data_IF_846046870262
#
_entry.id   IF_846046870262
#
_cell.length_a   1.000
_cell.length_b   1.000
_cell.length_c   1.000
_cell.angle_alpha   90.00
_cell.angle_beta   90.00
_cell.angle_gamma   90.00
#
_symmetry.space_group_name_H-M   'P 1'
#
loop_
_entity.id
_entity.type
_entity.pdbx_description
1 polymer ?
#
# COMPACT_ATOMS: atom_id res chain seq x y z
N UNK A 1 -59.37 45.94 -52.15
CA UNK A 1 -60.24 46.56 -50.22
C UNK A 1 -59.63 46.36 -49.68
N UNK A 2 -59.50 46.72 -48.34
CA UNK A 2 -59.10 46.53 -46.73
C UNK A 2 -57.62 45.86 -46.49
N UNK A 3 -56.89 46.63 -45.57
CA UNK A 3 -55.44 46.32 -45.61
C UNK A 3 -55.81 45.30 -44.07
N UNK A 4 -54.26 44.87 -43.79
CA UNK A 4 -53.51 44.88 -42.39
C UNK A 4 -52.30 44.00 -41.69
N UNK A 5 -51.77 44.37 -41.47
CA UNK A 5 -49.93 44.25 -41.86
C UNK A 5 -49.58 43.14 -40.71
N UNK A 6 -48.46 42.30 -40.61
CA UNK A 6 -47.49 41.97 -39.87
C UNK A 6 -47.73 40.72 -38.13
N UNK A 7 -46.92 40.11 -38.22
CA UNK A 7 -45.08 40.16 -38.28
C UNK A 7 -44.88 38.72 -38.55
N UNK A 8 -43.55 38.64 -38.81
CA UNK A 8 -42.77 37.54 -39.11
C UNK A 8 -42.40 37.10 -38.18
N UNK A 9 -42.45 35.38 -37.97
CA UNK A 9 -42.14 34.66 -36.65
C UNK A 9 -40.12 34.38 -37.08
N UNK A 10 -39.08 34.63 -36.70
CA UNK A 10 -37.64 34.56 -36.09
C UNK A 10 -38.20 32.75 -36.51
N UNK A 11 -37.07 31.88 -37.03
CA UNK A 11 -36.62 30.81 -36.90
C UNK A 11 -35.46 30.37 -36.13
N UNK A 12 -35.79 29.63 -34.71
CA UNK A 12 -34.79 29.32 -33.94
C UNK A 12 -34.20 28.21 -34.61
N UNK A 13 -33.26 27.99 -35.49
CA UNK A 13 -32.17 26.82 -35.78
C UNK A 13 -32.01 26.08 -34.19
N UNK A 14 -32.48 25.56 -33.38
CA UNK A 14 -31.84 24.76 -32.20
C UNK A 14 -30.53 23.90 -33.21
N UNK A 15 -29.04 24.40 -32.72
CA UNK A 15 -28.19 24.18 -32.73
C UNK A 15 -27.81 22.62 -31.59
N UNK A 16 -28.35 21.83 -32.22
CA UNK A 16 -28.02 19.97 -31.00
C UNK A 16 -26.36 20.21 -31.20
N UNK A 17 -26.01 20.97 -29.74
CA UNK A 17 -24.78 20.92 -29.32
C UNK A 17 -24.75 19.94 -28.62
N UNK A 18 -24.38 18.45 -29.22
CA UNK A 18 -23.65 17.78 -28.41
C UNK A 18 -22.80 17.52 -27.46
N UNK A 19 -23.26 17.96 -26.30
CA UNK A 19 -21.73 17.81 -25.08
C UNK A 19 -21.79 16.29 -24.89
N UNK A 20 -20.47 15.94 -25.89
CA UNK A 20 -19.94 14.92 -25.43
C UNK A 20 -18.91 14.98 -24.50
N UNK A 21 -19.66 15.08 -22.64
CA UNK A 21 -18.75 15.24 -21.53
C UNK A 21 -18.01 14.04 -21.55
N UNK A 22 -16.98 13.75 -22.29
CA UNK A 22 -16.28 12.94 -22.07
C UNK A 22 -15.99 12.91 -20.56
N UNK A 23 -16.30 11.71 -19.97
CA UNK A 23 -16.12 11.02 -18.65
C UNK A 23 -14.84 10.71 -18.23
N UNK A 24 -14.33 11.34 -17.50
CA UNK A 24 -12.77 11.39 -17.03
C UNK A 24 -12.65 9.76 -16.82
N UNK A 25 -11.21 9.27 -16.93
CA UNK A 25 -11.04 8.12 -17.05
C UNK A 25 -11.35 7.53 -15.29
N UNK A 26 -12.10 6.87 -14.78
CA UNK A 26 -11.68 6.71 -13.56
C UNK A 26 -10.85 6.24 -13.40
N UNK A 27 -9.38 6.29 -12.50
CA UNK A 27 -8.69 5.58 -11.58
C UNK A 27 -9.50 4.73 -10.67
N UNK A 28 -9.42 4.01 -10.80
CA UNK A 28 -10.04 3.23 -9.52
C UNK A 28 -9.87 3.35 -8.29
N UNK A 29 -10.78 3.88 -7.76
CA UNK A 29 -10.23 4.46 -6.46
C UNK A 29 -10.03 3.45 -4.83
N UNK A 30 -9.37 3.81 -4.60
CA UNK A 30 -8.89 3.88 -3.05
C UNK A 30 -9.88 2.99 -2.64
N UNK A 31 -9.81 1.82 -1.95
CA UNK A 31 -11.30 1.07 -1.01
C UNK A 31 -10.72 0.37 -0.02
N UNK A 32 -11.01 0.03 1.38
CA UNK A 32 -11.04 -1.00 2.16
C UNK A 32 -12.10 -1.42 2.52
N UNK A 33 -12.19 -2.52 3.15
CA UNK A 33 -13.52 -3.57 4.34
C UNK A 33 -12.75 -4.42 4.90
N UNK A 34 -12.98 -4.36 6.34
CA UNK A 34 -12.72 -5.52 7.45
C UNK A 34 -14.24 -6.89 6.93
N UNK A 35 -13.69 -8.07 7.49
CA UNK A 35 -14.35 -9.34 7.26
C UNK A 35 -14.19 -9.90 8.62
N UNK A 36 -14.94 -10.49 9.25
CA UNK A 36 -14.89 -11.16 10.25
C UNK A 36 -14.83 -12.60 10.37
N UNK A 37 -14.19 -13.42 10.93
CA UNK A 37 -14.61 -15.02 11.02
C UNK A 37 -14.88 -15.15 12.55
N UNK A 38 -15.66 -15.89 12.72
CA UNK A 38 -15.74 -16.32 14.27
C UNK A 38 -15.89 -18.33 14.19
N UNK A 39 -14.49 -18.43 14.41
CA UNK A 39 -14.01 -20.17 14.54
C UNK A 39 -15.60 -20.79 15.26
N UNK A 40 -16.17 -21.62 14.78
CA UNK A 40 -16.83 -22.52 15.39
C UNK A 40 -16.60 -23.93 15.76
N UNK A 41 -15.29 -24.51 15.29
CA UNK A 41 -14.09 -25.70 15.59
C UNK A 41 -12.64 -25.32 15.90
N UNK A 42 -12.09 -25.85 16.18
CA UNK A 42 -10.51 -25.96 16.22
C UNK A 42 -10.15 -26.09 14.56
N UNK A 43 -10.49 -26.64 14.00
CA UNK A 43 -10.05 -26.87 12.38
C UNK A 43 -11.41 -26.19 11.95
N UNK A 44 -10.95 -25.68 10.56
CA UNK A 44 -12.09 -24.86 10.07
C UNK A 44 -11.67 -24.48 8.82
N UNK A 45 -12.53 -24.39 7.83
CA UNK A 45 -12.81 -23.92 6.59
C UNK A 45 -13.78 -23.12 6.38
N UNK A 46 -13.41 -21.61 5.54
CA UNK A 46 -14.21 -20.51 5.18
C UNK A 46 -14.22 -20.39 4.03
N UNK A 47 -15.22 -19.64 3.12
CA UNK A 47 -14.79 -19.49 1.69
C UNK A 47 -15.87 -18.72 1.32
N UNK A 48 -15.54 -17.83 0.36
CA UNK A 48 -16.24 -16.58 0.21
C UNK A 48 -15.94 -15.83 -1.45
N UNK A 49 -16.85 -15.14 -1.53
CA UNK A 49 -16.95 -13.51 -2.82
C UNK A 49 -16.34 -13.00 -2.22
N UNK A 50 -14.64 -12.55 -3.15
CA UNK A 50 -13.86 -11.44 -3.19
C UNK A 50 -15.41 -9.92 -2.81
N UNK A 51 -15.02 -9.32 -1.56
CA UNK A 51 -15.52 -8.43 -0.94
C UNK A 51 -15.39 -6.83 -1.71
N UNK A 52 -14.56 -6.49 -2.46
CA UNK A 52 -14.38 -5.65 -3.39
C UNK A 52 -14.23 -5.75 -4.72
N UNK A 53 -14.98 -4.95 -5.56
CA UNK A 53 -15.80 -4.89 -6.83
C UNK A 53 -14.17 -4.52 -8.19
N UNK A 54 -13.18 -3.92 -7.68
CA UNK A 54 -11.91 -3.09 -7.92
C UNK A 54 -11.16 -3.62 -7.23
N UNK A 55 -9.72 -4.64 -8.89
CA UNK A 55 -8.95 -4.61 -8.15
C UNK A 55 -7.84 -4.35 -9.10
N UNK A 56 -6.73 -3.37 -8.42
CA UNK A 56 -6.22 -2.99 -9.72
C UNK A 56 -5.14 -1.69 -8.84
N UNK A 57 -3.82 -2.72 -8.65
CA UNK A 57 -2.94 -3.59 -9.79
C UNK A 57 -3.32 -5.49 -8.86
N UNK A 58 -3.94 -4.79 -7.56
CA UNK A 58 -3.53 -6.04 -6.75
C UNK A 58 -4.50 -5.70 -5.31
N UNK A 59 -4.55 -6.75 -4.48
CA UNK A 59 -5.08 -6.44 -3.24
C UNK A 59 -3.94 -6.94 -1.97
N UNK A 60 -4.21 -5.79 -1.12
CA UNK A 60 -3.29 -5.94 -0.29
C UNK A 60 -4.07 -6.54 0.78
N UNK A 61 -3.87 -7.61 1.62
CA UNK A 61 -4.37 -8.28 2.92
C UNK A 61 -3.67 -8.69 3.92
N UNK A 62 -4.12 -8.07 5.38
CA UNK A 62 -4.04 -8.35 6.73
C UNK A 62 -4.63 -9.39 7.75
N UNK A 63 -4.66 -9.82 8.51
CA UNK A 63 -5.35 -10.41 9.29
C UNK A 63 -5.18 -10.26 10.98
N UNK A 64 -5.96 -9.64 11.86
CA UNK A 64 -5.60 -9.62 13.27
C UNK A 64 -6.34 -10.88 14.22
N UNK A 65 -6.37 -10.89 14.98
CA UNK A 65 -6.49 -11.63 15.97
C UNK A 65 -6.13 -11.82 17.54
N UNK A 66 -6.91 -12.46 18.26
CA UNK A 66 -7.15 -11.73 20.02
C UNK A 66 -5.42 -12.67 20.28
N UNK A 67 -4.90 -11.83 21.01
CA UNK A 67 -3.21 -12.29 21.79
C UNK A 67 -3.61 -13.27 22.85
N UNK A 68 -2.53 -14.14 22.94
CA UNK A 68 -2.39 -15.57 23.32
C UNK A 68 -3.32 -16.53 22.58
N UNK A 69 -4.55 -15.91 21.43
CA UNK A 69 -4.13 -17.24 21.01
C UNK A 69 -3.93 -17.38 19.66
N UNK A 70 -3.75 -18.88 19.37
CA UNK A 70 -2.76 -19.25 18.19
C UNK A 70 -2.76 -20.71 17.76
N UNK A 71 -3.41 -20.14 16.28
CA UNK A 71 -3.67 -21.51 15.31
C UNK A 71 -2.14 -21.57 14.15
N UNK A 72 -2.66 -22.38 13.18
CA UNK A 72 -2.55 -22.25 11.98
C UNK A 72 -3.21 -21.67 11.12
N UNK A 73 -3.21 -20.40 10.48
CA UNK A 73 -3.56 -19.90 9.38
C UNK A 73 -3.54 -19.67 7.93
N UNK A 74 -3.64 -20.41 6.89
CA UNK A 74 -4.03 -20.26 5.79
C UNK A 74 -4.64 -19.70 4.73
N UNK A 75 -4.11 -18.85 4.04
CA UNK A 75 -5.03 -18.23 2.57
C UNK A 75 -4.67 -17.74 1.38
N UNK A 76 -5.84 -18.48 0.72
CA UNK A 76 -5.45 -18.44 -0.59
C UNK A 76 -6.71 -17.98 -1.49
N UNK A 77 -6.10 -17.71 -3.14
CA UNK A 77 -6.98 -16.20 -3.66
C UNK A 77 -6.96 -16.96 -4.72
N UNK A 78 -8.52 -16.63 -5.57
CA UNK A 78 -8.49 -17.17 -6.56
C UNK A 78 -9.65 -16.40 -7.43
N UNK A 79 -9.71 -16.55 -8.58
CA UNK A 79 -10.43 -16.04 -10.31
C UNK A 79 -11.99 -16.72 -9.69
N UNK A 80 -11.89 -17.94 -9.18
CA UNK A 80 -13.11 -18.59 -8.70
C UNK A 80 -12.78 -19.58 -7.96
N UNK A 81 -13.62 -20.19 -6.81
CA UNK A 81 -13.40 -21.06 -6.15
C UNK A 81 -13.20 -22.75 -6.87
N UNK A 82 -13.33 -22.54 -8.07
CA UNK A 82 -12.53 -23.44 -8.93
C UNK A 82 -10.87 -23.58 -9.15
N UNK A 83 -10.89 -22.40 -9.03
CA UNK A 83 -9.36 -21.82 -9.85
C UNK A 83 -8.85 -20.99 -8.49
N UNK A 84 -8.57 -21.17 -7.25
CA UNK A 84 -7.50 -20.60 -6.16
C UNK A 84 -6.21 -20.99 -6.46
N UNK A 85 -5.39 -20.10 -6.75
CA UNK A 85 -3.95 -20.32 -6.31
C UNK A 85 -3.56 -21.08 -5.21
N UNK A 86 -2.11 -21.26 -4.84
CA UNK A 86 -1.24 -22.45 -3.69
C UNK A 86 -1.87 -21.45 -1.91
N UNK A 87 -2.30 -22.19 -1.44
CA UNK A 87 -2.34 -22.03 0.33
C UNK A 87 -0.48 -20.91 0.70
N UNK A 88 -1.30 -19.81 0.95
CA UNK A 88 -0.31 -19.10 1.93
C UNK A 88 -0.35 -19.37 3.44
N UNK A 89 0.50 -19.51 4.22
CA UNK A 89 0.81 -19.46 5.53
C UNK A 89 0.58 -18.23 5.54
N UNK A 90 -0.40 -17.60 6.72
CA UNK A 90 -0.50 -16.22 7.60
C UNK A 90 0.24 -16.24 8.73
N UNK A 91 1.43 -15.60 8.86
CA UNK A 91 2.01 -15.17 9.65
C UNK A 91 1.94 -14.59 10.68
N UNK A 92 2.34 -14.40 12.15
CA UNK A 92 2.43 -12.86 12.69
C UNK A 92 2.99 -12.26 11.98
N UNK A 93 2.83 -10.58 12.02
CA UNK A 93 4.13 -10.02 11.94
C UNK A 93 5.37 -9.65 12.95
N UNK A 94 6.58 -10.23 13.36
CA UNK A 94 7.25 -10.32 13.79
C UNK A 94 7.68 -9.11 14.78
N UNK A 95 7.20 -7.41 14.04
CA UNK A 95 7.34 -6.38 14.78
C UNK A 95 6.00 -6.19 15.37
N UNK A 96 4.94 -6.72 15.01
CA UNK A 96 4.06 -6.16 16.02
C UNK A 96 3.77 -6.43 17.32
N UNK A 97 4.66 -6.27 18.30
CA UNK A 97 4.76 -6.48 19.33
C UNK A 97 4.14 -6.55 20.41
N UNK A 98 3.07 -7.19 21.52
CA UNK A 98 2.30 -6.97 22.60
C UNK A 98 2.45 -5.52 23.46
N UNK A 99 3.25 -4.41 23.24
CA UNK A 99 3.39 -3.22 23.91
C UNK A 99 3.29 -2.67 22.90
N UNK A 100 3.34 -2.56 21.55
CA UNK A 100 3.28 -1.59 20.87
C UNK A 100 1.76 -2.28 19.39
N UNK A 101 1.29 -2.97 20.16
CA UNK A 101 -0.30 -3.24 19.61
C UNK A 101 -1.15 -2.01 20.59
N UNK A 102 -2.05 -1.37 20.31
CA UNK A 102 -2.57 -0.39 20.57
C UNK A 102 -3.70 -1.11 21.09
N UNK A 103 -4.57 -0.53 22.25
CA UNK A 103 -5.75 -1.02 23.83
C UNK A 103 -6.25 -2.01 22.71
N UNK A 104 -6.15 -2.52 21.63
CA UNK A 104 -7.33 -3.59 21.03
C UNK A 104 -6.79 -4.99 21.19
N UNK A 105 -5.41 -5.14 21.94
CA UNK A 105 -5.01 -6.77 22.50
C UNK A 105 -5.04 -7.70 21.15
N UNK A 106 -4.44 -7.37 19.88
CA UNK A 106 -4.62 -8.31 18.45
C UNK A 106 -3.28 -8.44 18.37
N UNK A 107 -2.56 -9.56 17.89
CA UNK A 107 -1.85 -10.03 16.76
C UNK A 107 -2.17 -9.68 15.65
N UNK A 108 -1.22 -8.98 14.67
CA UNK A 108 -2.02 -8.79 13.53
C UNK A 108 -0.46 -9.41 12.62
N UNK A 109 -0.75 -9.87 11.57
CA UNK A 109 -0.14 -10.68 10.53
C UNK A 109 1.04 -10.02 9.93
N UNK A 110 1.55 -10.38 8.97
CA UNK A 110 2.52 -9.84 7.82
C UNK A 110 1.43 -9.84 6.99
N UNK A 111 1.92 -8.66 6.36
CA UNK A 111 0.96 -7.98 5.15
C UNK A 111 1.20 -8.80 3.54
N UNK A 112 0.14 -9.45 3.38
CA UNK A 112 -0.26 -10.04 2.24
C UNK A 112 -0.56 -9.15 0.86
N UNK A 113 -0.30 -10.15 -0.58
CA UNK A 113 -0.75 -9.57 -1.77
C UNK A 113 -1.72 -10.62 -1.96
N UNK A 114 -2.85 -10.05 -2.71
CA UNK A 114 -3.47 -10.78 -3.80
C UNK A 114 -3.13 -10.51 -5.46
N UNK A 115 -3.97 -11.19 -6.28
CA UNK A 115 -2.93 -10.75 -7.60
C UNK A 115 -4.73 -9.74 -7.71
N UNK A 116 -4.74 -9.03 -8.78
CA UNK A 116 -5.89 -8.38 -9.39
C UNK A 116 -7.51 -9.21 -9.90
N UNK A 117 -6.60 -10.23 -10.45
CA UNK A 117 -7.85 -11.22 -10.87
C UNK A 117 -8.72 -12.04 -9.72
N UNK A 118 -8.32 -11.36 -8.14
CA UNK A 118 -8.69 -12.24 -7.38
C UNK A 118 -10.60 -12.01 -6.89
N UNK A 119 -11.50 -13.05 -7.08
CA UNK A 119 -12.69 -12.70 -6.70
C UNK A 119 -13.46 -13.63 -5.85
N UNK A 120 -12.84 -14.75 -5.44
CA UNK A 120 -12.80 -15.68 -4.61
C UNK A 120 -11.34 -15.45 -3.68
N UNK A 121 -11.40 -16.30 -1.57
CA UNK A 121 -10.60 -16.63 -1.24
C UNK A 121 -11.79 -17.51 -0.43
N UNK A 122 -9.89 -18.53 0.17
CA UNK A 122 -10.48 -19.14 1.23
C UNK A 122 -9.52 -19.23 1.75
N UNK A 123 -10.08 -19.40 3.27
CA UNK A 123 -9.09 -19.42 4.87
C UNK A 123 -9.52 -20.82 5.76
N UNK A 124 -8.19 -21.48 5.57
CA UNK A 124 -8.01 -22.69 6.69
C UNK A 124 -7.49 -22.24 7.96
N UNK A 125 -7.80 -22.74 8.86
CA UNK A 125 -7.20 -22.83 9.97
C UNK A 125 -7.06 -24.24 11.24
N UNK A 126 -6.37 -24.07 12.11
CA UNK A 126 -6.41 -25.57 13.06
C UNK A 126 -5.71 -25.23 14.49
N UNK A 127 -6.08 -25.56 15.36
CA UNK A 127 -5.19 -25.37 16.54
C UNK A 127 -5.85 -24.11 17.21
N UNK A 128 -7.13 -23.32 16.96
CA UNK A 128 -7.44 -22.25 17.25
C UNK A 128 -8.58 -22.53 18.32
N UNK A 129 -8.88 -21.80 19.52
CA UNK A 129 -10.18 -21.81 20.00
C UNK A 129 -11.24 -21.60 19.82
N UNK A 130 -12.31 -22.09 20.34
CA UNK A 130 -13.89 -22.18 20.02
C UNK A 130 -14.20 -20.41 19.87
N UNK A 131 -14.72 -19.90 19.57
CA UNK A 131 -15.22 -18.85 19.34
C UNK A 131 -13.86 -17.28 19.25
N UNK A 132 -13.18 -17.95 18.93
CA UNK A 132 -11.92 -16.82 18.24
C UNK A 132 -12.10 -16.19 17.02
N UNK A 133 -12.02 -14.76 17.19
CA UNK A 133 -12.68 -13.88 16.11
C UNK A 133 -10.87 -13.64 15.68
N UNK A 134 -11.02 -13.64 14.05
CA UNK A 134 -10.29 -13.69 12.97
C UNK A 134 -10.70 -12.41 12.38
N UNK A 135 -10.02 -11.26 12.38
CA UNK A 135 -10.70 -10.33 10.90
C UNK A 135 -9.56 -10.23 9.94
N UNK A 136 -9.89 -9.77 9.07
CA UNK A 136 -8.99 -9.85 7.60
C UNK A 136 -9.52 -8.39 7.08
N UNK A 137 -8.53 -7.46 7.25
CA UNK A 137 -8.50 -6.02 7.05
C UNK A 137 -8.12 -6.59 5.18
N UNK A 138 -8.94 -6.01 4.18
CA UNK A 138 -8.76 -6.27 2.76
C UNK A 138 -8.68 -4.45 2.14
N UNK A 139 -7.94 -4.35 1.11
CA UNK A 139 -7.50 -2.98 0.97
C UNK A 139 -7.32 -2.94 -1.00
N UNK A 140 -7.74 -2.05 -1.17
CA UNK A 140 -7.13 -2.03 -2.86
C UNK A 140 -6.67 -0.68 -3.33
N UNK A 141 -5.44 -0.22 -3.19
CA UNK A 141 -4.58 0.60 -3.52
C UNK A 141 -5.19 1.38 -4.98
N UNK A 142 -5.92 1.08 -5.62
CA UNK A 142 -5.99 1.89 -6.83
C UNK A 142 -5.00 1.99 -7.50
N UNK A 143 -5.05 1.83 -8.80
CA UNK A 143 -3.58 1.93 -9.79
C UNK A 143 -2.73 2.98 -9.76
N UNK A 144 -2.16 3.40 -9.55
CA UNK A 144 -0.80 4.70 -10.62
C UNK A 144 -0.70 5.02 -12.21
N UNK A 145 -1.19 6.06 -12.71
CA UNK A 145 -0.57 6.43 -13.39
C UNK A 145 0.79 6.60 -13.26
N UNK A 146 1.53 5.50 -14.08
CA UNK A 146 3.36 5.58 -14.05
C UNK A 146 3.36 6.72 -14.77
N UNK A 147 4.54 7.61 -14.04
CA UNK A 147 4.87 8.66 -14.84
C UNK A 147 5.84 8.16 -16.05
N UNK A 148 5.41 8.78 -17.19
CA UNK A 148 6.36 8.39 -18.47
C UNK A 148 7.92 8.48 -17.85
N UNK A 149 8.60 7.38 -17.92
CA UNK A 149 10.55 7.63 -18.12
C UNK A 149 10.88 7.34 -16.31
N UNK A 150 11.17 6.51 -15.51
CA UNK A 150 12.91 6.05 -15.95
C UNK A 150 13.39 7.10 -14.92
N UNK A 151 13.86 6.51 -14.23
CA UNK A 151 15.14 6.88 -13.63
C UNK A 151 16.00 6.45 -15.00
N UNK A 152 16.53 7.54 -15.39
CA UNK A 152 17.88 8.14 -16.02
C UNK A 152 19.09 7.52 -15.21
N UNK A 153 19.45 6.22 -15.21
CA UNK A 153 21.13 6.56 -14.33
C UNK A 153 21.93 7.56 -14.12
N UNK A 154 21.85 8.15 -13.27
CA UNK A 154 22.52 9.40 -13.19
C UNK A 154 24.06 9.33 -13.93
N UNK A 155 24.30 10.75 -14.74
CA UNK A 155 26.14 10.17 -15.27
C UNK A 155 27.10 10.20 -14.02
N UNK A 156 27.83 9.32 -14.41
CA UNK A 156 29.43 9.41 -13.52
C UNK A 156 29.91 10.65 -13.22
N UNK A 157 29.88 10.99 -12.19
CA UNK A 157 30.36 12.12 -11.72
C UNK A 157 31.58 12.65 -11.32
N UNK A 158 32.20 13.98 -11.37
CA UNK A 158 33.10 14.02 -11.21
C UNK A 158 33.60 14.12 -9.52
N UNK A 159 34.66 14.17 -8.84
CA UNK A 159 35.10 13.71 -7.62
C UNK A 159 34.86 14.99 -6.59
N UNK A 160 34.56 15.79 -7.25
CA UNK A 160 33.91 16.82 -6.07
C UNK A 160 32.36 17.07 -5.70
N UNK A 161 31.96 15.84 -4.88
CA UNK A 161 30.49 16.07 -4.66
C UNK A 161 29.80 16.57 -3.62
N UNK A 162 28.95 17.47 -4.37
CA UNK A 162 27.59 17.79 -3.21
C UNK A 162 26.32 16.39 -3.77
N UNK A 163 26.89 15.42 -2.62
CA UNK A 163 25.58 14.15 -2.58
C UNK A 163 24.95 14.97 -2.86
N UNK A 164 23.53 14.75 -3.38
CA UNK A 164 22.30 15.69 -3.40
C UNK A 164 21.47 14.21 -3.11
N UNK A 165 20.14 14.69 -2.64
CA UNK A 165 19.35 13.85 -2.40
C UNK A 165 18.65 13.38 -3.61
N UNK A 166 18.66 11.76 -4.07
CA UNK A 166 17.70 11.41 -5.36
C UNK A 166 16.96 11.77 -6.01
N UNK A 167 16.49 11.55 -7.08
CA UNK A 167 15.39 12.16 -7.05
C UNK A 167 14.04 10.89 -6.55
N UNK A 168 12.23 12.01 -5.94
CA UNK A 168 11.76 10.74 -4.93
C UNK A 168 10.56 11.29 -5.64
N UNK A 169 9.54 10.68 -5.57
CA UNK A 169 8.51 10.95 -5.49
C UNK A 169 7.73 11.03 -4.26
N UNK A 170 7.36 12.05 -4.14
CA UNK A 170 6.52 12.73 -3.05
C UNK A 170 5.49 11.95 -2.91
N UNK A 171 4.81 12.19 -1.10
CA UNK A 171 3.59 11.97 -0.62
C UNK A 171 2.20 12.04 -2.06
N UNK A 172 2.86 13.21 -2.74
CA UNK A 172 1.55 13.37 -3.29
C UNK A 172 1.60 13.04 -4.95
N UNK A 173 2.78 12.49 -5.24
CA UNK A 173 2.80 12.03 -6.35
C UNK A 173 2.63 10.07 -6.32
N UNK A 174 2.94 9.67 -5.11
CA UNK A 174 2.09 7.96 -4.64
C UNK A 174 0.66 7.72 -3.82
N UNK A 175 0.19 9.19 -3.73
CA UNK A 175 -1.18 9.10 -3.45
C UNK A 175 -1.51 10.64 -3.79
N UNK A 176 -1.80 10.62 -4.77
CA UNK A 176 -2.34 11.84 -5.72
C UNK A 176 -3.69 12.42 -5.52
N UNK A 177 -4.80 11.67 -5.23
CA UNK A 177 -6.01 11.55 -4.32
C UNK A 177 -6.11 12.30 -2.66
N UNK A 178 -4.79 12.05 -1.88
CA UNK A 178 -4.83 12.63 -0.66
C UNK A 178 -5.59 11.92 0.46
N UNK A 179 -5.87 10.51 -0.47
CA UNK A 179 -6.49 9.49 0.80
C UNK A 179 -5.19 8.56 1.70
N UNK A 180 -4.25 9.10 1.27
CA UNK A 180 -3.23 8.68 2.79
C UNK A 180 -2.52 9.48 3.26
N UNK A 181 -3.40 10.47 4.17
CA UNK A 181 -2.74 12.05 4.63
C UNK A 181 -1.20 11.16 5.73
N UNK A 182 -0.49 12.49 5.58
CA UNK A 182 0.50 12.40 6.71
C UNK A 182 0.03 12.31 8.21
N UNK A 183 1.21 11.96 9.67
CA UNK A 183 0.26 12.41 10.76
C UNK A 183 0.72 13.93 10.32
N UNK A 184 -0.35 14.74 10.80
CA UNK A 184 -1.01 15.77 11.36
C UNK A 184 0.50 16.57 12.42
N UNK A 185 0.75 16.04 13.60
CA UNK A 185 1.48 16.25 14.38
C UNK A 185 3.07 15.66 14.50
N UNK A 186 3.99 15.66 13.28
CA UNK A 186 5.01 15.03 13.26
C UNK A 186 6.47 15.69 14.47
N UNK A 187 6.49 13.92 14.80
CA UNK A 187 7.78 14.44 15.66
C UNK A 187 9.06 14.69 15.21
N UNK A 188 9.57 15.81 15.25
CA UNK A 188 10.85 15.99 14.66
C UNK A 188 12.18 15.33 15.42
N UNK A 189 13.24 14.53 14.61
CA UNK A 189 14.34 13.78 15.13
C UNK A 189 15.59 14.50 14.28
N UNK A 190 16.55 14.45 14.60
CA UNK A 190 18.06 14.65 13.85
C UNK A 190 18.82 13.37 13.52
N UNK A 191 18.28 13.05 12.38
CA UNK A 191 19.20 11.23 12.41
C UNK A 191 20.79 11.78 12.17
N UNK A 192 21.45 10.46 13.47
CA UNK A 192 22.29 10.18 13.83
C UNK A 192 22.78 8.82 13.10
N UNK A 193 22.22 8.20 12.86
CA UNK A 193 22.31 6.49 11.97
C UNK A 193 21.07 6.05 11.38
N UNK A 194 21.53 5.47 10.24
CA UNK A 194 20.73 4.68 9.03
C UNK A 194 20.11 3.47 9.46
N UNK A 195 18.79 2.93 9.25
CA UNK A 195 18.54 1.57 9.39
C UNK A 195 17.81 1.26 8.04
N UNK A 196 18.20 0.16 7.52
CA UNK A 196 17.90 -0.25 6.35
C UNK A 196 17.09 -1.83 6.83
N UNK A 197 15.86 -1.75 6.34
CA UNK A 197 14.81 -2.75 6.54
C UNK A 197 14.64 -3.54 5.15
N UNK A 198 13.43 -4.53 5.09
CA UNK A 198 13.16 -4.50 3.88
C UNK A 198 11.38 -5.32 4.20
N UNK A 199 10.57 -5.10 3.56
CA UNK A 199 9.48 -5.24 3.21
C UNK A 199 8.43 -6.26 4.07
N UNK A 200 9.17 -7.45 4.07
CA UNK A 200 8.72 -8.70 3.99
C UNK A 200 7.59 -9.12 3.08
N UNK A 201 7.24 -8.54 1.84
CA UNK A 201 6.74 -8.28 1.09
C UNK A 201 6.49 -8.88 -0.15
N UNK A 202 6.00 -8.64 -1.18
CA UNK A 202 5.86 -9.42 -2.87
C UNK A 202 7.18 -8.55 -3.42
N UNK A 203 7.82 -9.05 -3.98
CA UNK A 203 8.63 -7.98 -4.92
C UNK A 203 8.90 -7.95 -6.60
N UNK A 204 7.52 -8.60 -6.53
CA UNK A 204 6.67 -9.05 -8.21
C UNK A 204 5.99 -8.18 -8.49
N UNK A 205 5.37 -7.30 -7.50
CA UNK A 205 4.68 -6.11 -8.13
C UNK A 205 4.86 -5.30 -9.26
N UNK A 206 3.69 -5.07 -9.89
CA UNK A 206 4.11 -4.57 -11.51
C UNK A 206 3.89 -2.43 -11.04
N UNK A 207 3.42 -2.00 -9.66
CA UNK A 207 3.06 -0.62 -9.42
C UNK A 207 3.62 -0.34 -7.99
N UNK A 208 4.76 -0.05 -7.98
CA UNK A 208 5.39 0.15 -6.47
C UNK A 208 4.71 1.28 -5.87
N UNK A 209 3.92 2.77 -6.46
CA UNK A 209 3.40 3.59 -5.93
C UNK A 209 1.92 3.14 -4.74
N UNK A 210 1.30 1.90 -5.62
CA UNK A 210 0.24 0.92 -5.29
C UNK A 210 0.88 0.40 -3.82
N UNK A 211 2.07 -0.40 -3.77
CA UNK A 211 2.36 -1.23 -2.82
C UNK A 211 2.87 -0.04 -1.22
N UNK A 212 3.40 1.12 -1.41
CA UNK A 212 3.71 2.31 -0.43
C UNK A 212 2.19 2.44 0.05
N UNK A 213 1.17 2.63 -1.32
CA UNK A 213 -0.52 2.98 -0.40
C UNK A 213 -0.32 1.81 0.60
N UNK A 214 -0.03 1.07 0.32
CA UNK A 214 -0.71 -0.69 0.43
C UNK A 214 -0.03 -0.61 2.22
N UNK A 215 1.17 -0.15 2.08
CA UNK A 215 2.02 -0.35 3.43
C UNK A 215 1.74 0.84 4.43
N UNK A 216 1.53 2.06 3.71
CA UNK A 216 0.98 2.94 4.68
C UNK A 216 -0.49 2.83 5.23
N UNK A 217 -1.36 1.61 4.28
CA UNK A 217 -2.91 1.40 5.02
C UNK A 217 -2.20 0.45 6.07
N UNK A 218 -1.94 -0.65 5.52
CA UNK A 218 -1.32 -1.49 7.00
C UNK A 218 -0.94 -0.87 8.00
N UNK A 219 -0.02 0.13 8.17
CA UNK A 219 0.42 1.09 9.19
C UNK A 219 -0.54 1.41 9.60
N UNK A 220 -1.08 2.33 9.16
CA UNK A 220 -2.14 3.21 9.74
C UNK A 220 -3.62 2.18 10.15
N UNK A 221 -4.41 2.23 9.48
CA UNK A 221 -5.21 1.51 9.41
C UNK A 221 -5.61 0.09 9.98
N UNK A 222 -4.88 -0.54 10.01
CA UNK A 222 -4.64 -2.20 10.69
C UNK A 222 -3.39 -2.05 11.84
N UNK A 223 -2.36 -1.59 11.73
CA UNK A 223 -1.59 -1.21 13.39
C UNK A 223 -1.84 -0.10 14.33
N UNK A 224 -2.94 0.80 13.23
CA UNK A 224 -3.14 2.31 14.29
C UNK A 224 -1.75 3.21 14.54
N UNK A 225 -0.51 3.18 13.53
CA UNK A 225 0.21 3.89 13.82
C UNK A 225 -0.29 5.66 12.89
N UNK A 226 0.53 6.43 13.24
CA UNK A 226 0.21 7.78 12.78
C UNK A 226 0.52 7.86 11.45
N UNK A 227 1.01 7.39 10.90
CA UNK A 227 1.60 7.08 9.51
C UNK A 227 2.17 5.56 8.90
N UNK A 228 3.32 6.09 7.62
CA UNK A 228 3.50 5.02 7.50
C UNK A 228 5.33 4.93 8.03
N UNK A 229 5.49 3.65 8.49
CA UNK A 229 6.50 3.57 9.40
C UNK A 229 8.23 4.23 9.03
N UNK A 230 8.34 3.97 8.00
CA UNK A 230 9.65 3.86 7.49
C UNK A 230 9.69 5.71 6.70
N UNK A 231 10.65 6.35 6.71
CA UNK A 231 11.24 7.85 6.31
C UNK A 231 11.68 7.47 4.70
N UNK A 232 12.21 6.62 4.07
CA UNK A 232 11.74 6.33 2.80
C UNK A 232 11.89 4.90 2.68
N UNK A 233 11.02 4.66 1.18
CA UNK A 233 10.81 3.38 0.88
C UNK A 233 11.52 3.27 -0.79
N UNK A 234 11.97 2.16 -0.99
CA UNK A 234 12.73 2.12 -2.50
C UNK A 234 12.17 0.60 -2.91
N UNK A 235 12.05 0.93 -4.15
CA UNK A 235 11.57 0.01 -4.92
C UNK A 235 12.43 -0.74 -5.60
N UNK A 236 12.09 -2.31 -6.14
CA UNK A 236 12.95 -3.05 -6.82
C UNK A 236 13.59 -1.99 -8.34
N UNK A 237 12.95 -1.61 -8.94
CA UNK A 237 13.04 -0.85 -10.19
C UNK A 237 13.76 0.52 -9.65
N UNK A 238 14.38 0.76 -8.95
CA UNK A 238 15.27 1.85 -8.02
C UNK A 238 14.76 3.29 -8.08
N UNK A 239 13.32 3.08 -7.89
CA UNK A 239 12.30 4.60 -7.47
C UNK A 239 12.33 4.18 -5.82
N UNK A 240 12.58 5.66 -5.95
CA UNK A 240 12.70 6.46 -4.23
C UNK A 240 11.71 6.89 -4.54
N UNK A 241 10.71 6.42 -3.00
CA UNK A 241 9.29 6.93 -2.25
C UNK A 241 9.92 7.44 -1.04
N UNK A 242 8.95 8.91 -0.62
CA UNK A 242 8.86 9.70 0.62
C UNK A 242 7.72 9.09 1.41
N UNK A 243 8.41 8.54 2.33
CA UNK A 243 7.47 8.20 3.73
C UNK A 243 7.44 9.32 4.81
N UNK A 244 7.37 9.28 5.68
CA UNK A 244 7.70 10.10 6.77
C UNK A 244 8.36 11.56 6.23
N UNK A 245 9.72 11.59 5.12
CA UNK A 245 10.46 12.15 4.86
C UNK A 245 11.54 12.28 6.14
N UNK A 246 12.69 13.54 5.86
CA UNK A 246 13.94 13.97 6.58
C UNK A 246 13.63 14.51 7.65
N UNK A 247 14.33 13.89 9.04
CA UNK A 247 14.36 14.71 10.35
C UNK A 247 12.82 14.43 10.66
N UNK A 248 12.12 13.86 10.51
CA UNK A 248 10.77 13.42 11.36
C UNK A 248 10.62 11.69 11.84
N UNK A 249 10.48 11.46 13.03
CA UNK A 249 10.81 10.52 13.87
C UNK A 249 10.11 9.18 12.94
N UNK A 250 10.50 8.28 12.93
CA UNK A 250 9.83 6.84 12.47
C UNK A 250 9.24 6.02 13.30
N UNK A 251 8.92 4.65 12.93
CA UNK A 251 8.15 3.87 13.92
C UNK A 251 8.44 2.65 12.77
N UNK A 252 9.89 2.64 12.81
CA UNK A 252 10.37 1.25 12.30
C UNK A 252 11.12 0.37 12.74
N UNK A 253 11.46 1.10 13.61
CA UNK A 253 13.09 0.49 14.56
C UNK A 253 12.45 0.38 16.37
N UNK A 254 11.77 -0.92 16.51
CA UNK A 254 11.23 -0.77 17.78
C UNK A 254 11.73 -0.26 19.12
N UNK A 255 11.29 0.92 19.78
CA UNK A 255 12.05 1.39 20.81
C UNK A 255 13.57 2.07 20.69
N UNK A 256 13.78 2.57 19.16
CA UNK A 256 15.12 2.93 18.85
C UNK A 256 15.08 3.94 17.60
N UNK A 257 13.65 4.28 17.34
CA UNK A 257 13.49 5.35 16.56
C UNK A 257 14.13 6.67 16.61
N UNK A 258 14.71 6.85 17.48
CA UNK A 258 14.81 8.65 18.05
C UNK A 258 16.69 8.82 16.89
N UNK A 259 16.39 9.27 16.16
CA UNK A 259 17.64 9.81 15.54
C UNK A 259 17.93 8.45 13.89
N UNK A 260 17.16 7.40 14.23
CA UNK A 260 17.07 6.44 13.19
C UNK A 260 16.47 7.26 11.48
N UNK A 261 17.10 7.26 10.62
CA UNK A 261 16.97 7.19 9.18
C UNK A 261 16.09 5.69 8.81
N UNK A 262 14.98 6.06 8.74
CA UNK A 262 14.35 4.40 8.24
C UNK A 262 14.35 3.94 6.79
N UNK A 263 15.05 3.60 5.87
CA UNK A 263 14.78 3.03 4.59
C UNK A 263 14.54 1.67 4.82
N UNK A 264 13.15 1.40 3.80
CA UNK A 264 12.48 0.14 3.40
C UNK A 264 12.71 -0.18 1.71
N UNK A 265 13.10 -1.86 1.23
CA UNK A 265 13.85 -1.80 0.09
C UNK A 265 12.60 -3.11 0.42
N UNK A 266 12.08 -2.33 -0.67
CA UNK A 266 10.23 -3.16 -0.93
C UNK A 266 10.57 -4.11 -1.54
N UNK A 267 10.18 -5.79 -1.01
CA UNK A 267 10.53 -6.86 -1.13
C UNK A 267 10.64 -7.59 -0.40
N UNK A 268 10.66 -8.83 -0.38
CA UNK A 268 11.64 -9.53 0.46
C UNK A 268 13.00 -10.56 -0.05
N UNK A 269 13.77 -10.13 0.78
CA UNK A 269 15.34 -10.09 0.10
C UNK A 269 15.73 -10.95 1.19
N UNK A 270 15.43 -12.21 1.58
CA UNK A 270 16.26 -13.14 2.51
C UNK A 270 17.15 -14.46 1.85
N UNK A 271 16.30 -14.23 0.52
CA UNK A 271 16.94 -15.66 -0.17
C UNK A 271 17.79 -15.23 -1.12
N UNK A 272 17.78 -13.61 -1.48
CA UNK A 272 18.43 -12.96 -2.99
C UNK A 272 18.75 -11.53 -2.56
N UNK A 273 19.68 -11.01 -2.99
CA UNK A 273 19.47 -10.11 -2.74
C UNK A 273 18.96 -9.04 -3.46
N UNK A 274 18.22 -7.47 -3.16
CA UNK A 274 17.87 -6.60 -4.01
C UNK A 274 18.57 -6.18 -5.08
N UNK A 275 17.68 -6.02 -6.11
CA UNK A 275 18.27 -5.25 -7.61
C UNK A 275 19.19 -4.77 -7.75
N UNK A 276 20.51 -4.39 -8.24
CA UNK A 276 21.48 -3.03 -8.13
C UNK A 276 20.82 -2.04 -8.23
N UNK A 277 19.94 -1.67 -9.47
CA UNK A 277 18.73 -0.79 -9.27
C UNK A 277 18.16 0.42 -7.88
N UNK A 278 17.55 -0.95 -7.29
CA UNK A 278 17.42 -0.81 -5.80
C UNK A 278 18.74 -0.47 -4.68
N UNK A 279 19.40 -1.02 -5.11
CA UNK A 279 20.97 -0.85 -4.06
C UNK A 279 21.34 0.24 -4.47
N UNK A 280 21.74 0.87 -6.01
CA UNK A 280 22.55 1.90 -6.42
C UNK A 280 21.38 3.30 -5.72
N UNK A 281 19.88 3.17 -5.89
CA UNK A 281 19.62 4.31 -5.20
C UNK A 281 19.52 4.33 -3.65
N UNK A 282 19.68 2.88 -2.96
CA UNK A 282 19.94 2.93 -1.64
C UNK A 282 21.47 3.93 -1.03
N UNK A 283 22.33 3.12 -1.71
CA UNK A 283 23.40 4.03 -2.04
C UNK A 283 23.55 5.70 -2.27
N UNK A 284 22.87 5.64 -2.92
CA UNK A 284 22.69 7.47 -3.23
C UNK A 284 21.99 8.21 -1.93
N UNK A 285 20.95 7.43 -1.77
CA UNK A 285 20.35 8.31 -0.30
C UNK A 285 20.91 8.29 0.62
N UNK A 286 21.98 7.03 1.26
CA UNK A 286 22.67 7.15 2.42
C UNK A 286 23.90 8.04 2.22
N UNK A 287 24.21 8.32 0.90
CA UNK A 287 25.31 9.24 1.21
C UNK A 287 25.11 10.65 0.77
N UNK A 288 23.86 11.19 -0.10
CA UNK A 288 23.37 12.18 0.70
C UNK A 288 23.47 12.24 1.78
N UNK A 289 22.70 11.71 2.99
CA UNK A 289 22.48 11.84 4.31
C UNK A 289 23.51 12.12 4.85
N UNK A 290 24.57 11.43 5.03
CA UNK A 290 25.99 11.27 5.44
C UNK A 290 26.74 12.28 5.82
#
# INVERSE_FOLDING_TARGET
MITISKPARMHFRRLLLTLVVAWPYWLAAQSSTDLSFTTTAAAFHHDARWPLHTATPFYAVAFAWPDGEAGTLQVRFGESRKKSGPWQPVHADPHARAADRGPAGLVVSALLFAPAGTRWFELRGSGWPQGSLIRMHVYSPGHSTRPPGAAAAPPARPRDCPCPLPAIQTRADWCPDGSCPPDPTPTATTFSHMIVHHSASSSTASDWAAVVRSIWDFHVNVNGWDDIGYNYLVAPDGTLYEGRGDNVLGAHFCGTNTGAMGVCMMGTWTSAPPPDTALATLRDLLAWKS
#
